data_IF_423422006755
#
_entry.id   IF_423422006755
#
_cell.length_a   1.000
_cell.length_b   1.000
_cell.length_c   1.000
_cell.angle_alpha   90.00
_cell.angle_beta   90.00
_cell.angle_gamma   90.00
#
_symmetry.space_group_name_H-M   'P 1'
#
loop_
_entity.id
_entity.type
_entity.pdbx_description
1 polymer ?
#
# COMPACT_ATOMS: atom_id res chain seq x y z
N UNK A 1 13.54 -24.31 -2.59
CA UNK A 1 12.93 -23.36 -1.26
C UNK A 1 13.88 -22.48 -0.67
N UNK A 2 14.15 -21.56 -1.05
CA UNK A 2 15.16 -20.38 -0.26
C UNK A 2 15.16 -21.50 1.36
N UNK A 3 16.62 -20.77 1.87
CA UNK A 3 16.78 -21.27 3.42
C UNK A 3 16.39 -20.18 4.47
N UNK A 4 15.32 -19.31 3.89
CA UNK A 4 14.84 -18.30 4.63
C UNK A 4 12.88 -18.06 4.39
N UNK A 5 12.19 -19.38 3.91
CA UNK A 5 11.15 -19.38 4.43
C UNK A 5 10.21 -18.78 3.63
N UNK A 6 11.12 -18.14 2.17
CA UNK A 6 9.98 -17.26 1.51
C UNK A 6 10.73 -17.37 0.00
N UNK A 7 10.00 -17.01 -1.13
CA UNK A 7 10.61 -16.68 -2.30
C UNK A 7 10.08 -15.48 -2.71
N UNK A 8 11.46 -14.49 -3.47
CA UNK A 8 10.64 -13.11 -4.08
C UNK A 8 10.84 -13.26 -5.41
N UNK A 9 10.31 -12.46 -6.30
CA UNK A 9 10.34 -12.53 -8.18
C UNK A 9 9.76 -10.96 -8.74
N UNK A 10 9.42 -11.22 -9.88
CA UNK A 10 8.98 -9.82 -10.28
C UNK A 10 8.01 -10.43 -11.84
N UNK A 11 7.03 -10.10 -11.56
CA UNK A 11 6.27 -9.99 -12.79
C UNK A 11 5.88 -9.04 -14.03
N UNK A 12 6.02 -9.45 -15.29
CA UNK A 12 5.74 -8.36 -16.41
C UNK A 12 4.21 -7.92 -16.05
N UNK A 13 4.34 -6.65 -15.76
CA UNK A 13 2.74 -6.16 -16.03
C UNK A 13 2.83 -4.86 -17.24
N UNK A 14 1.89 -5.08 -17.84
CA UNK A 14 1.45 -4.27 -19.02
C UNK A 14 0.28 -3.53 -18.73
N UNK A 15 0.62 -2.51 -18.54
CA UNK A 15 -0.01 -0.85 -18.02
C UNK A 15 -1.11 -0.86 -18.99
N UNK A 16 -2.40 -0.96 -18.49
CA UNK A 16 -3.75 -1.17 -19.89
C UNK A 16 -3.85 0.40 -20.72
N UNK A 17 -3.73 1.54 -20.32
CA UNK A 17 -3.52 3.03 -20.83
C UNK A 17 -2.72 3.20 -21.56
N UNK A 18 -1.48 2.88 -21.42
CA UNK A 18 -0.63 3.02 -22.20
C UNK A 18 0.82 1.60 -22.94
N UNK A 19 0.00 0.37 -22.67
CA UNK A 19 0.83 -0.40 -23.30
C UNK A 19 2.62 -0.57 -22.45
N UNK A 20 2.80 0.25 -21.75
CA UNK A 20 4.26 0.12 -21.14
C UNK A 20 4.41 -0.99 -20.25
N UNK A 21 5.63 -1.99 -20.76
CA UNK A 21 5.96 -2.83 -19.44
C UNK A 21 6.52 -2.44 -18.69
N UNK A 22 5.88 -2.92 -17.29
CA UNK A 22 6.58 -2.67 -16.12
C UNK A 22 6.84 -3.83 -15.31
N UNK A 23 6.88 -4.07 -13.95
CA UNK A 23 7.82 -5.11 -13.36
C UNK A 23 6.76 -4.98 -11.67
N UNK A 24 6.12 -5.63 -11.39
CA UNK A 24 5.14 -5.99 -9.62
C UNK A 24 6.57 -6.86 -9.15
N UNK A 25 7.16 -6.51 -8.16
CA UNK A 25 7.85 -7.37 -7.24
C UNK A 25 7.00 -7.51 -6.39
N UNK A 26 7.10 -9.66 -6.02
CA UNK A 26 6.27 -10.06 -4.65
C UNK A 26 7.35 -10.46 -3.88
N UNK A 27 6.70 -10.88 -2.72
CA UNK A 27 7.45 -12.03 -1.75
C UNK A 27 6.28 -12.81 -1.31
N UNK A 28 6.67 -14.22 -1.32
CA UNK A 28 6.02 -15.15 -1.14
C UNK A 28 6.11 -15.70 0.18
N UNK A 29 5.99 -16.18 1.34
CA UNK A 29 5.50 -17.30 2.30
C UNK A 29 4.94 -18.51 2.05
N UNK A 30 5.39 -19.35 2.03
CA UNK A 30 4.74 -20.81 1.55
C UNK A 30 4.75 -20.98 0.33
N UNK A 31 4.11 -22.59 -0.12
CA UNK A 31 4.13 -23.01 -1.37
C UNK A 31 2.44 -22.93 -1.61
N UNK A 32 2.09 -22.31 -2.47
CA UNK A 32 1.11 -21.77 -3.75
C UNK A 32 0.70 -23.22 -4.29
N UNK A 33 1.21 -24.32 -4.28
CA UNK A 33 0.75 -25.60 -5.40
C UNK A 33 0.05 -26.50 -3.82
N UNK A 34 -0.13 -26.14 -2.28
CA UNK A 34 -0.03 -26.52 -1.61
C UNK A 34 -1.72 -25.85 -1.38
N UNK A 35 -2.56 -26.65 -1.79
CA UNK A 35 -4.16 -26.31 -1.92
C UNK A 35 -4.80 -27.09 -0.38
N UNK A 36 -4.18 -27.06 0.49
CA UNK A 36 -4.64 -27.60 2.29
C UNK A 36 -5.20 -25.95 2.50
N UNK A 37 -4.37 -24.71 2.03
CA UNK A 37 -5.10 -23.45 2.82
C UNK A 37 -5.38 -22.50 1.74
N UNK A 38 -5.78 -22.00 1.31
CA UNK A 38 -6.25 -20.98 0.75
C UNK A 38 -4.82 -19.62 0.55
N UNK A 39 -4.30 -19.23 -0.50
CA UNK A 39 -3.29 -17.95 0.11
C UNK A 39 -3.93 -16.78 0.27
N UNK A 40 -3.38 -16.01 1.21
CA UNK A 40 -3.48 -14.28 1.44
C UNK A 40 -3.13 -13.80 0.46
N UNK A 41 -3.59 -12.57 -0.57
CA UNK A 41 -2.92 -11.69 -0.53
C UNK A 41 -3.60 -10.74 0.20
N UNK A 42 -1.87 -10.00 0.25
CA UNK A 42 -1.94 -8.68 1.11
C UNK A 42 -1.43 -7.40 0.36
N UNK A 43 -2.95 -6.19 0.57
CA UNK A 43 -2.54 -4.95 -0.35
C UNK A 43 -1.87 -3.88 0.93
N UNK A 44 -0.82 -3.32 0.51
CA UNK A 44 -0.09 -2.30 1.28
C UNK A 44 -0.98 -1.08 1.43
N UNK A 45 -0.70 -0.16 2.19
CA UNK A 45 -1.12 1.14 2.21
C UNK A 45 -0.66 2.21 1.01
N UNK A 46 -0.87 3.55 1.60
CA UNK A 46 -0.51 4.33 0.62
C UNK A 46 -1.34 5.51 0.19
N UNK A 47 -1.67 5.52 -1.09
CA UNK A 47 -0.89 4.58 -2.29
C UNK A 47 0.90 4.80 -2.24
N UNK A 48 1.79 3.77 -2.62
CA UNK A 48 3.09 4.15 -3.02
C UNK A 48 4.15 4.42 -1.67
N UNK A 49 3.18 3.57 -0.76
CA UNK A 49 4.27 2.85 0.72
C UNK A 49 4.73 1.56 0.19
N UNK A 50 5.18 0.61 0.97
CA UNK A 50 5.83 -0.96 0.23
C UNK A 50 4.97 -1.46 1.50
N UNK A 51 5.34 -2.98 1.22
CA UNK A 51 4.76 -3.89 1.83
C UNK A 51 5.43 -4.21 3.36
N UNK A 52 6.97 -3.60 3.68
CA UNK A 52 7.48 -3.84 4.89
C UNK A 52 6.68 -4.02 5.87
N UNK A 53 6.13 -3.13 6.39
CA UNK A 53 5.06 -2.90 7.64
C UNK A 53 3.56 -3.94 7.63
N UNK A 54 3.63 -4.56 6.77
CA UNK A 54 2.75 -6.04 6.69
C UNK A 54 3.37 -7.14 7.13
N UNK A 55 4.61 -7.45 6.84
CA UNK A 55 5.65 -8.66 6.99
C UNK A 55 4.99 -9.47 8.22
N UNK A 56 4.60 -9.16 9.71
CA UNK A 56 4.24 -9.46 10.69
C UNK A 56 2.97 -10.56 9.89
N UNK A 57 2.50 -10.31 8.92
CA UNK A 57 0.94 -11.51 8.73
C UNK A 57 2.14 -12.76 7.86
N UNK A 58 3.51 -12.81 7.68
CA UNK A 58 4.41 -13.85 7.18
C UNK A 58 3.87 -15.13 8.34
N UNK A 59 3.73 -14.86 9.42
CA UNK A 59 3.27 -15.56 10.45
C UNK A 59 2.29 -16.58 10.64
N UNK A 60 0.96 -16.05 9.60
CA UNK A 60 0.25 -16.96 8.88
C UNK A 60 0.46 -18.02 8.43
N UNK A 61 1.96 -17.97 7.46
CA UNK A 61 2.33 -19.50 7.30
C UNK A 61 3.00 -20.02 8.29
N UNK A 62 3.81 -19.54 8.82
CA UNK A 62 4.73 -20.12 10.18
C UNK A 62 4.31 -20.87 11.17
N UNK A 63 2.80 -20.22 11.66
CA UNK A 63 2.09 -20.53 12.87
C UNK A 63 0.82 -21.33 12.02
N UNK A 64 -0.01 -21.36 10.95
CA UNK A 64 -0.87 -21.98 10.72
C UNK A 64 -0.74 -22.30 9.27
N UNK A 65 -0.12 -22.10 8.64
CA UNK A 65 0.64 -22.58 7.10
C UNK A 65 -0.42 -22.45 6.06
N UNK A 66 -0.90 -20.98 6.22
CA UNK A 66 -1.36 -19.77 5.29
C UNK A 66 -0.36 -19.44 4.01
N UNK A 67 -0.72 -19.45 2.95
CA UNK A 67 0.55 -18.68 1.97
C UNK A 67 0.35 -17.74 2.24
N UNK A 68 0.98 -16.45 2.56
CA UNK A 68 0.92 -15.13 1.89
C UNK A 68 1.62 -14.53 0.86
N UNK A 69 1.39 -13.68 -0.15
CA UNK A 69 1.84 -13.47 -0.72
C UNK A 69 1.64 -11.94 -0.63
N UNK A 70 2.51 -11.10 -0.50
CA UNK A 70 3.19 -9.50 -0.36
C UNK A 70 3.69 -9.24 -1.77
N UNK A 71 3.32 -8.15 -2.31
CA UNK A 71 3.79 -7.68 -3.85
C UNK A 71 3.91 -5.58 -3.35
N UNK A 72 4.52 -5.48 -3.68
CA UNK A 72 4.74 -3.42 -4.20
C UNK A 72 4.01 -3.60 -5.14
N UNK A 73 3.01 -2.53 -4.94
CA UNK A 73 2.30 -2.07 -6.12
C UNK A 73 3.16 -1.20 -7.02
N UNK A 74 2.43 -1.11 -8.38
CA UNK A 74 2.97 0.02 -9.26
C UNK A 74 3.18 1.51 -9.12
N UNK A 75 4.63 1.77 -8.82
CA UNK A 75 5.08 3.01 -8.80
C UNK A 75 5.57 3.30 -7.55
N UNK A 76 5.98 1.86 -6.61
CA UNK A 76 6.67 2.01 -5.39
C UNK A 76 7.49 1.14 -4.94
N UNK A 77 8.08 0.77 -3.97
CA UNK A 77 9.38 -0.17 -3.68
C UNK A 77 9.96 -0.99 -4.37
N UNK A 78 10.00 -2.11 -4.90
CA UNK A 78 10.98 -2.71 -5.38
C UNK A 78 10.30 -2.66 -6.92
N UNK A 79 8.73 -2.27 -6.86
CA UNK A 79 8.32 -2.23 -8.19
C UNK A 79 8.98 -1.08 -9.11
N UNK A 80 8.90 -1.36 -10.78
CA UNK A 80 8.76 -0.11 -11.30
C UNK A 80 8.17 1.04 -11.09
N UNK A 81 9.23 2.03 -10.53
CA UNK A 81 8.87 3.58 -10.56
C UNK A 81 8.70 4.19 -11.88
N UNK A 82 7.32 5.29 -12.05
CA UNK A 82 7.56 5.96 -12.98
C UNK A 82 6.84 7.82 -12.59
N UNK A 83 8.50 8.16 -12.04
CA UNK A 83 8.66 8.92 -11.63
C UNK A 83 7.96 10.21 -12.51
N UNK A 84 8.29 10.13 -13.81
CA UNK A 84 7.65 11.35 -15.19
C UNK A 84 5.95 11.26 -14.77
N UNK A 85 5.39 10.69 -14.36
CA UNK A 85 3.77 10.49 -13.94
C UNK A 85 3.17 11.26 -12.91
N UNK A 86 4.58 11.92 -11.94
CA UNK A 86 3.89 12.51 -10.99
C UNK A 86 2.94 13.96 -11.73
N UNK A 87 1.61 13.79 -10.70
CA UNK A 87 0.70 14.65 -10.75
C UNK A 87 -0.46 14.39 -12.07
N UNK A 88 -0.01 13.15 -12.71
CA UNK A 88 -0.69 12.65 -13.89
C UNK A 88 -2.19 11.90 -13.37
N UNK A 89 -3.03 12.25 -12.76
CA UNK A 89 -4.51 11.96 -12.27
C UNK A 89 -5.11 10.70 -13.16
N UNK A 90 -5.31 11.28 -14.46
CA UNK A 90 -5.79 10.39 -15.20
C UNK A 90 -5.05 9.05 -15.98
N UNK A 91 -3.38 8.78 -15.18
CA UNK A 91 -2.85 7.67 -15.03
C UNK A 91 -2.99 6.65 -13.67
N UNK A 92 -2.97 7.83 -12.71
CA UNK A 92 -3.00 6.88 -11.60
C UNK A 92 -4.19 6.76 -10.66
N UNK A 93 -4.92 5.55 -11.49
CA UNK A 93 -6.22 5.50 -10.82
C UNK A 93 -6.39 4.02 -10.18
N UNK A 94 -7.58 3.82 -9.45
CA UNK A 94 -7.71 2.72 -8.90
C UNK A 94 -7.79 1.67 -9.55
N UNK A 95 -8.42 1.79 -11.09
CA UNK A 95 -8.40 0.76 -11.89
C UNK A 95 -7.17 0.28 -12.42
N UNK A 96 -6.16 1.15 -12.45
CA UNK A 96 -4.47 0.39 -12.57
C UNK A 96 -4.37 -0.57 -11.86
N UNK A 97 -4.32 -0.15 -10.18
CA UNK A 97 -4.01 -1.16 -9.22
C UNK A 97 -4.91 -2.49 -9.31
N UNK A 98 -6.02 -1.97 -9.71
CA UNK A 98 -7.24 -2.80 -9.53
C UNK A 98 -6.38 -4.52 -10.90
N UNK A 99 -6.14 -3.74 -11.87
CA UNK A 99 -6.17 -4.28 -13.06
C UNK A 99 -4.32 -4.91 -12.91
N UNK A 100 -3.28 -4.15 -11.75
CA UNK A 100 -2.18 -4.88 -11.34
C UNK A 100 -2.63 -6.00 -10.18
N UNK A 101 -3.45 -5.81 -9.84
CA UNK A 101 -4.31 -7.50 -8.54
C UNK A 101 -4.66 -8.44 -9.54
N UNK A 102 -5.44 -8.48 -10.56
CA UNK A 102 -6.18 -8.84 -11.56
C UNK A 102 -5.05 -9.74 -12.04
N UNK A 103 -4.08 -9.08 -12.34
CA UNK A 103 -2.71 -9.55 -13.40
C UNK A 103 -2.24 -10.61 -12.24
N UNK A 104 -1.41 -10.12 -11.19
CA UNK A 104 -0.95 -10.81 -10.30
C UNK A 104 -1.46 -12.22 -9.57
N UNK A 105 -2.98 -12.26 -9.56
CA UNK A 105 -3.65 -13.29 -9.09
C UNK A 105 -3.69 -14.75 -10.35
N UNK A 106 -3.82 -13.64 -11.61
CA UNK A 106 -3.77 -14.57 -12.54
C UNK A 106 -2.17 -14.94 -12.87
N UNK A 107 -1.26 -14.27 -13.02
CA UNK A 107 0.38 -15.04 -12.63
C UNK A 107 0.25 -16.32 -11.71
N UNK A 108 -0.09 -16.20 -10.59
CA UNK A 108 0.27 -17.04 -9.69
C UNK A 108 -0.78 -18.49 -9.73
N UNK A 109 -2.27 -18.39 -10.43
CA UNK A 109 -3.37 -19.34 -10.75
C UNK A 109 -3.94 -19.66 -9.64
N UNK A 110 -4.17 -18.36 -8.67
CA UNK A 110 -5.29 -18.05 -7.73
C UNK A 110 -6.18 -17.39 -7.88
N UNK A 111 -6.30 -17.09 -8.85
CA UNK A 111 -7.77 -15.93 -9.13
C UNK A 111 -9.56 -16.46 -8.75
N UNK A 112 -9.36 -18.07 -8.88
CA UNK A 112 -10.49 -18.98 -8.43
C UNK A 112 -10.32 -19.40 -7.05
N UNK A 113 -9.32 -18.73 -6.36
CA UNK A 113 -9.55 -19.45 -4.75
C UNK A 113 -8.52 -18.63 -3.78
N UNK A 114 -9.08 -17.82 -3.38
CA UNK A 114 -8.04 -16.93 -2.26
C UNK A 114 -8.60 -15.77 -1.44
N UNK A 115 -7.84 -15.73 -0.22
CA UNK A 115 -8.71 -14.22 0.60
C UNK A 115 -7.76 -13.33 0.37
N UNK A 116 -8.35 -12.08 0.34
CA UNK A 116 -7.67 -10.54 0.37
C UNK A 116 -7.41 -9.34 1.52
N UNK A 117 -6.32 -9.16 1.69
CA UNK A 117 -6.63 -8.09 3.22
C UNK A 117 -5.71 -6.87 2.86
N UNK A 118 -6.61 -5.87 3.15
CA UNK A 118 -6.10 -4.66 2.54
C UNK A 118 -5.82 -3.26 3.69
N UNK A 119 -4.54 -3.09 4.39
CA UNK A 119 -4.89 -2.00 4.94
C UNK A 119 -4.65 -0.75 4.38
N UNK A 120 -5.43 0.48 5.29
CA UNK A 120 -5.31 1.66 4.68
C UNK A 120 -5.80 2.05 3.28
N UNK A 121 -5.11 2.58 2.70
CA UNK A 121 -5.11 2.74 0.60
C UNK A 121 -5.60 1.63 0.56
N UNK A 122 -4.83 0.34 0.77
CA UNK A 122 -4.92 -1.13 0.22
C UNK A 122 -6.33 -2.00 0.41
N UNK A 123 -7.12 -1.42 1.90
CA UNK A 123 -8.25 -1.67 2.03
C UNK A 123 -9.42 -1.09 1.30
N UNK A 124 -9.24 0.03 0.97
CA UNK A 124 -9.75 0.91 0.23
C UNK A 124 -10.17 0.32 -1.71
N UNK A 125 -8.66 -0.43 -1.86
CA UNK A 125 -8.24 -1.01 -2.94
C UNK A 125 -9.32 -2.28 -3.32
N UNK A 126 -8.69 -2.81 -1.82
CA UNK A 126 -9.65 -4.26 -1.84
C UNK A 126 -10.76 -4.14 -1.89
N UNK A 127 -11.82 -3.18 -1.30
CA UNK A 127 -13.40 -2.81 -1.24
C UNK A 127 -13.58 -2.62 -2.93
N UNK A 128 -12.84 -2.00 -3.55
CA UNK A 128 -13.48 -1.70 -4.82
C UNK A 128 -13.16 -2.96 -5.64
N UNK A 129 -12.16 -3.55 -5.33
CA UNK A 129 -11.83 -5.08 -5.85
C UNK A 129 -13.31 -6.06 -5.69
N UNK A 130 -13.66 -6.18 -4.93
CA UNK A 130 -14.15 -6.90 -3.94
C UNK A 130 -16.39 -6.51 -4.43
N UNK A 131 -15.97 -4.74 -4.43
CA UNK A 131 -17.66 -4.39 -5.75
C UNK A 131 -17.74 -5.18 -7.14
N UNK A 132 -16.31 -5.38 -8.33
CA UNK A 132 -16.42 -6.54 -8.90
C UNK A 132 -17.10 -7.56 -8.87
N UNK A 133 -17.21 -8.40 -7.15
CA UNK A 133 -17.65 -9.51 -6.95
C UNK A 133 -16.28 -10.61 -7.44
N UNK A 134 -15.33 -10.83 -7.84
CA UNK A 134 -14.54 -12.08 -8.38
C UNK A 134 -14.95 -13.14 -7.77
N UNK A 135 -15.52 -14.19 -8.32
CA UNK A 135 -15.88 -15.26 -7.85
C UNK A 135 -14.76 -15.85 -6.93
N UNK A 136 -13.48 -16.34 -7.08
CA UNK A 136 -12.44 -16.54 -6.27
C UNK A 136 -12.07 -15.88 -5.29
N UNK A 137 -12.73 -14.44 -5.03
CA UNK A 137 -12.25 -13.66 -3.56
C UNK A 137 -13.62 -14.67 -2.47
N UNK A 138 -13.26 -15.29 -1.51
CA UNK A 138 -13.66 -16.15 -0.43
C UNK A 138 -13.69 -15.20 0.89
N UNK A 139 -12.53 -15.24 1.11
CA UNK A 139 -12.38 -13.54 2.22
C UNK A 139 -12.51 -12.63 2.33
N UNK A 140 -12.49 -11.45 2.81
CA UNK A 140 -12.36 -9.82 2.73
C UNK A 140 -11.80 -9.28 3.94
N UNK A 141 -10.55 -8.90 4.35
CA UNK A 141 -10.20 -8.21 5.79
C UNK A 141 -9.94 -6.72 5.09
N UNK A 142 -10.59 -5.84 5.71
CA UNK A 142 -10.46 -4.55 5.38
C UNK A 142 -10.11 -3.91 6.63
N UNK A 143 -8.42 -3.45 6.66
CA UNK A 143 -7.76 -3.17 7.95
C UNK A 143 -7.58 -1.64 7.74
N UNK A 144 -7.98 -0.63 8.37
CA UNK A 144 -8.34 0.25 8.79
C UNK A 144 -8.17 1.20 7.74
N UNK A 145 -8.83 0.71 6.65
CA UNK A 145 -9.33 1.67 5.56
C UNK A 145 -10.09 2.85 5.70
N UNK A 146 -10.48 3.94 5.24
CA UNK A 146 -11.55 4.97 4.76
C UNK A 146 -12.27 4.22 4.07
N UNK A 147 -13.59 4.11 4.39
CA UNK A 147 -14.83 4.30 4.26
C UNK A 147 -15.52 5.18 3.25
N UNK A 148 -14.95 6.68 3.76
CA UNK A 148 -15.25 8.13 3.38
C UNK A 148 -14.12 8.85 3.29
N UNK A 149 -13.50 9.24 2.27
CA UNK A 149 -12.46 10.68 2.18
C UNK A 149 -12.75 12.10 2.70
N UNK A 150 -13.94 12.40 2.58
CA UNK A 150 -14.33 13.63 3.34
C UNK A 150 -14.50 13.18 5.14
N UNK A 151 -14.70 12.40 5.91
CA UNK A 151 -15.17 12.04 6.94
C UNK A 151 -13.01 11.67 7.49
N UNK A 152 -12.94 10.99 6.64
CA UNK A 152 -11.10 10.62 6.72
C UNK A 152 -10.48 12.31 7.30
N UNK A 153 -10.53 13.09 6.21
CA UNK A 153 -9.97 14.46 5.57
C UNK A 153 -10.72 15.07 7.32
N UNK A 154 -11.86 15.02 7.49
CA UNK A 154 -12.39 15.93 9.21
C UNK A 154 -11.25 15.19 9.76
N UNK A 155 -11.91 13.72 10.43
CA UNK A 155 -10.70 13.46 11.29
C UNK A 155 -9.43 13.62 11.63
N UNK A 156 -8.53 13.54 10.36
CA UNK A 156 -7.01 13.89 10.11
C UNK A 156 -6.97 15.37 10.55
N UNK A 157 -7.96 16.36 10.37
CA UNK A 157 -7.71 17.73 10.55
C UNK A 157 -7.87 18.02 12.05
N UNK A 158 -9.01 17.24 12.83
CA UNK A 158 -9.57 17.63 14.42
C UNK A 158 -8.08 16.77 15.25
N UNK A 159 -7.29 16.06 14.61
CA UNK A 159 -5.97 15.24 15.20
C UNK A 159 -4.63 16.30 15.04
N UNK A 160 -4.82 16.39 13.85
CA UNK A 160 -3.73 17.78 13.49
C UNK A 160 -4.07 18.70 14.52
N UNK A 161 -5.14 19.29 14.38
CA UNK A 161 -5.58 20.57 15.46
C UNK A 161 -5.16 20.16 17.34
N UNK A 162 -4.59 19.05 17.48
CA UNK A 162 -4.45 18.85 18.95
C UNK A 162 -2.96 18.38 19.16
N UNK A 163 -2.25 18.84 18.06
CA UNK A 163 -0.83 18.97 18.25
C UNK A 163 -0.34 20.62 18.69
N UNK A 164 0.74 20.32 19.16
CA UNK A 164 1.47 22.03 19.30
C UNK A 164 1.19 22.88 17.95
N UNK A 165 1.01 24.48 18.06
CA UNK A 165 0.38 25.41 17.58
C UNK A 165 1.82 25.30 16.39
N UNK A 166 2.93 25.37 16.82
CA UNK A 166 4.02 25.54 16.02
C UNK A 166 4.14 24.50 14.52
N UNK A 167 3.59 23.17 14.88
CA UNK A 167 3.48 21.78 14.18
C UNK A 167 2.02 22.23 13.14
N UNK A 168 1.36 22.78 13.66
CA UNK A 168 0.20 23.09 12.40
C UNK A 168 0.57 23.98 11.97
N UNK A 169 1.22 25.21 12.54
CA UNK A 169 1.70 26.62 11.40
C UNK A 169 2.80 25.75 10.42
N UNK A 170 3.54 25.07 10.52
CA UNK A 170 4.50 24.54 9.52
C UNK A 170 3.76 23.63 8.41
N UNK A 171 2.68 22.74 9.09
CA UNK A 171 2.34 21.68 8.31
C UNK A 171 1.34 23.19 7.53
N UNK A 172 0.43 23.49 8.08
CA UNK A 172 -0.43 24.80 7.15
C UNK A 172 0.82 25.62 5.95
N UNK A 173 1.84 25.90 6.22
CA UNK A 173 2.55 26.41 5.22
C UNK A 173 2.58 25.67 4.54
N UNK A 174 3.04 24.48 4.37
CA UNK A 174 3.95 23.75 3.38
C UNK A 174 2.36 22.81 2.36
N UNK A 175 1.31 22.81 3.09
CA UNK A 175 0.05 22.61 2.58
C UNK A 175 -0.21 24.22 1.79
N UNK A 176 -0.56 25.27 1.83
CA UNK A 176 -1.05 26.13 1.44
C UNK A 176 0.04 26.83 0.25
N UNK A 177 1.68 26.17 0.47
CA UNK A 177 2.45 26.33 -0.49
C UNK A 177 2.60 25.47 -1.72
N UNK A 178 1.77 24.10 -1.37
CA UNK A 178 1.89 22.30 -1.99
C UNK A 178 3.32 22.18 -2.57
N UNK A 179 4.40 22.08 -1.31
CA UNK A 179 5.47 21.58 -1.02
C UNK A 179 5.29 20.48 0.45
N UNK A 180 4.47 19.99 0.30
CA UNK A 180 4.28 18.79 0.86
C UNK A 180 5.38 17.72 1.02
N UNK A 181 5.97 17.66 0.20
CA UNK A 181 6.83 16.35 0.02
C UNK A 181 8.75 17.49 0.60
N UNK A 182 8.53 18.70 1.09
CA UNK A 182 9.35 18.75 1.90
C UNK A 182 9.95 18.56 2.99
N UNK A 183 11.33 18.28 3.23
CA UNK A 183 11.35 17.44 4.55
C UNK A 183 11.10 18.39 5.90
N UNK A 184 10.77 19.53 6.06
CA UNK A 184 10.22 19.93 7.09
C UNK A 184 9.32 19.90 7.24
N UNK A 185 8.09 19.23 6.42
CA UNK A 185 6.75 19.45 6.27
C UNK A 185 7.06 17.38 7.00
N UNK A 186 7.78 16.54 6.52
CA UNK A 186 8.12 15.27 6.67
C UNK A 186 8.18 15.47 8.63
N UNK A 187 9.35 16.17 8.69
CA UNK A 187 9.40 16.16 10.22
C UNK A 187 8.60 16.70 11.16
N UNK A 188 7.64 17.38 10.70
CA UNK A 188 6.30 17.96 11.72
C UNK A 188 5.48 17.31 11.21
N UNK A 189 5.29 16.20 10.68
CA UNK A 189 4.31 15.25 10.66
C UNK A 189 4.84 13.82 11.95
N UNK A 190 5.82 13.90 11.95
CA UNK A 190 6.37 12.60 12.90
C UNK A 190 5.62 12.66 14.19
N UNK A 191 5.48 13.74 14.89
CA UNK A 191 4.71 13.73 15.97
C UNK A 191 3.28 13.14 15.67
N UNK A 192 2.60 13.54 14.85
CA UNK A 192 1.57 12.66 14.50
C UNK A 192 1.52 11.40 13.83
N UNK A 193 2.65 11.20 13.09
CA UNK A 193 2.30 9.43 12.95
C UNK A 193 2.74 8.75 14.09
N UNK A 194 3.99 9.02 14.71
CA UNK A 194 3.67 8.20 16.54
C UNK A 194 2.88 8.19 16.96
N UNK A 195 1.85 8.83 16.81
CA UNK A 195 0.80 9.23 17.67
C UNK A 195 -0.68 8.73 17.47
N UNK A 196 -0.78 8.39 16.09
CA UNK A 196 -1.88 7.92 15.85
C UNK A 196 -1.93 7.05 14.44
N UNK A 197 -0.47 6.85 13.97
CA UNK A 197 -0.15 5.79 12.81
C UNK A 197 0.57 4.55 13.38
N UNK A 198 1.83 4.66 14.02
CA UNK A 198 2.52 3.68 14.76
C UNK A 198 3.20 4.15 16.13
N UNK A 199 2.60 3.71 16.91
CA UNK A 199 2.36 3.67 18.68
C UNK A 199 4.07 3.32 18.87
N UNK A 200 4.67 2.22 18.47
CA UNK A 200 5.81 1.27 18.84
C UNK A 200 6.98 2.61 18.93
N UNK A 201 7.55 2.23 20.34
CA UNK A 201 8.36 3.09 20.19
C UNK A 201 9.76 2.00 20.80
N UNK A 202 11.24 2.06 20.22
CA UNK A 202 11.08 2.63 19.09
C UNK A 202 10.79 2.00 18.01
N UNK A 203 10.47 3.25 16.92
CA UNK A 203 9.38 2.85 15.61
C UNK A 203 10.18 1.45 14.76
N UNK A 204 9.44 0.26 14.49
CA UNK A 204 9.67 -1.13 13.67
C UNK A 204 10.51 -0.84 12.57
N UNK A 205 12.09 -1.18 12.35
CA UNK A 205 12.69 -1.05 11.16
C UNK A 205 11.41 -0.66 10.02
N UNK A 206 10.56 -2.20 9.91
CA UNK A 206 9.89 -2.14 8.81
C UNK A 206 8.78 -0.86 8.55
N UNK A 207 8.65 -0.10 9.82
CA UNK A 207 8.17 1.45 9.05
C UNK A 207 8.60 1.88 8.72
N UNK A 208 9.60 2.52 9.54
CA UNK A 208 11.14 3.23 8.89
C UNK A 208 11.28 3.39 7.36
N UNK A 209 11.64 1.98 7.25
CA UNK A 209 11.60 1.33 5.83
C UNK A 209 10.60 2.41 5.15
N UNK A 210 9.42 1.94 5.15
CA UNK A 210 8.18 2.77 4.64
C UNK A 210 8.14 4.18 4.52
N UNK A 211 8.79 4.73 5.32
CA UNK A 211 8.90 6.37 5.01
C UNK A 211 10.29 6.45 4.04
N UNK A 212 11.42 5.96 4.33
CA UNK A 212 12.47 5.83 3.25
C UNK A 212 11.86 5.67 1.82
N UNK A 213 10.88 4.77 1.76
CA UNK A 213 10.76 4.42 0.20
C UNK A 213 9.99 5.21 0.18
N UNK A 214 8.55 6.20 0.30
CA UNK A 214 7.85 7.20 0.35
C UNK A 214 9.16 8.33 0.21
N UNK A 215 10.07 9.07 0.94
CA UNK A 215 11.01 10.18 0.55
C UNK A 215 11.68 9.63 -0.49
N UNK A 216 12.06 8.53 -0.87
CA UNK A 216 12.85 8.49 -2.70
C UNK A 216 12.08 8.41 -3.57
N UNK A 217 10.73 8.32 -3.48
CA UNK A 217 9.80 8.46 -5.19
C UNK A 217 8.26 8.40 -4.14
N UNK A 218 8.57 10.21 -4.05
CA UNK A 218 6.71 10.20 -3.35
C UNK A 218 5.87 10.57 -4.80
N UNK A 219 5.63 9.97 -5.69
CA UNK A 219 5.33 10.25 -7.16
C UNK A 219 3.64 10.02 -7.00
N UNK A 220 3.41 8.47 -6.58
CA UNK A 220 1.97 7.67 -6.30
C UNK A 220 1.52 8.70 -5.05
N UNK A 221 2.26 8.83 -3.88
CA UNK A 221 1.29 9.28 -2.58
C UNK A 221 1.05 10.68 -3.06
N UNK A 222 1.85 11.66 -3.69
CA UNK A 222 1.24 12.52 -4.22
C UNK A 222 -0.12 12.77 -4.99
N UNK A 223 0.33 12.34 -6.08
CA UNK A 223 -0.38 12.39 -7.24
C UNK A 223 -1.97 12.44 -6.47
N UNK A 224 -1.81 10.79 -6.09
CA UNK A 224 -3.54 10.48 -5.49
C UNK A 224 -4.31 10.95 -4.36
N UNK A 225 -3.31 11.04 -3.43
CA UNK A 225 -3.20 11.80 -2.04
C UNK A 225 -3.73 13.51 -2.43
N UNK A 226 -3.40 14.13 -3.26
CA UNK A 226 -3.69 15.73 -3.27
C UNK A 226 -4.89 15.64 -4.31
N UNK A 227 -5.12 14.55 -4.72
CA UNK A 227 -6.40 14.56 -5.38
C UNK A 227 -8.05 14.45 -4.77
N UNK A 228 -7.65 13.88 -3.88
CA UNK A 228 -8.18 14.26 -2.84
C UNK A 228 -9.16 15.53 -2.36
N UNK A 229 -10.06 16.82 -2.82
CA UNK A 229 -10.32 17.65 -2.19
C UNK A 229 -10.74 17.95 -1.17
#
# INVERSE_FOLDING_TARGET
MSTEGFTTGEIDFTVPSTGQITKTWYKIYGDLANKKHRPLVVLHGGPGVVHDYMLSLSDLWTKNEIPVIFYDQIGGGMSTHIPEKKGDVEFWTVQLFVDELNHLLKHFKIEDDFDLLGNSWGGMLAAEFAVTKPKGLKNLVLASGPASMPLFIVSLREKIAQLPQEIQDTLKKHEDAGTTDDPEYMHAMMPFLFKHVCRVNPPPPEFMACLTWLEKDPTVYHTMYVSFP
#
